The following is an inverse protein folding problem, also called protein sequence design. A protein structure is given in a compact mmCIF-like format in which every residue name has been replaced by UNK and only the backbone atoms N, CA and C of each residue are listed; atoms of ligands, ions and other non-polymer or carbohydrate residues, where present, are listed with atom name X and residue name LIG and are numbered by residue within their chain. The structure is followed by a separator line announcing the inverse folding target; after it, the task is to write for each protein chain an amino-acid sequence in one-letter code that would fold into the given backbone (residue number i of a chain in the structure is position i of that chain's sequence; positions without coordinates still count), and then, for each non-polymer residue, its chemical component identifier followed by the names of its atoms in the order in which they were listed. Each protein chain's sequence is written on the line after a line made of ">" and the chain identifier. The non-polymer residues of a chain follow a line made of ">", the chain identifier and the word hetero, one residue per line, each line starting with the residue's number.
data_IF_635259481769
#
_entry.id   IF_635259481769
#
_cell.length_a   1.000
_cell.length_b   1.000
_cell.length_c   1.000
_cell.angle_alpha   90.00
_cell.angle_beta   90.00
_cell.angle_gamma   90.00
#
_symmetry.space_group_name_H-M   'P 1'
#
loop_
_entity.id
_entity.type
_entity.pdbx_description
1 polymer ?
#
# COMPACT_ATOMS: atom_id res chain seq x y z
N UNK A 1 -15.57 39.90 0.95
CA UNK A 1 -14.64 39.89 0.12
C UNK A 1 -14.33 38.12 0.83
N UNK A 2 -15.04 37.31 -0.43
CA UNK A 2 -14.67 35.62 -0.36
C UNK A 2 -13.42 35.53 -1.22
N UNK A 3 -12.18 35.13 -0.63
CA UNK A 3 -11.04 34.10 -0.41
C UNK A 3 -11.02 33.14 -0.19
N UNK A 4 -12.43 32.46 -0.68
CA UNK A 4 -12.38 30.94 -0.38
C UNK A 4 -11.64 29.94 -1.05
N UNK A 5 -10.78 29.97 -0.79
CA UNK A 5 -9.96 28.30 -0.74
C UNK A 5 -10.08 27.73 -2.40
N UNK A 6 -9.50 28.18 -3.10
CA UNK A 6 -8.98 27.51 -4.40
C UNK A 6 -7.35 27.26 -3.75
N UNK A 7 -8.00 25.97 -2.71
CA UNK A 7 -6.57 25.56 -2.33
C UNK A 7 -6.30 24.43 -3.48
N UNK A 8 -5.03 24.89 -4.40
CA UNK A 8 -4.06 24.12 -5.13
C UNK A 8 -4.16 22.46 -5.64
N UNK A 9 -5.30 22.40 -6.14
CA UNK A 9 -5.25 20.88 -6.86
C UNK A 9 -3.92 19.69 -6.93
N UNK A 10 -3.27 21.15 -7.44
CA UNK A 10 -2.04 20.62 -7.78
C UNK A 10 -1.13 20.19 -7.20
N UNK A 11 -1.36 20.65 -5.60
CA UNK A 11 -0.34 20.46 -4.28
C UNK A 11 -1.10 19.24 -3.55
N UNK A 12 -2.45 18.90 -4.55
CA UNK A 12 -2.65 17.30 -3.31
C UNK A 12 -2.86 16.18 -4.73
N UNK A 13 -2.29 15.82 -5.40
CA UNK A 13 -1.65 15.11 -6.70
C UNK A 13 -0.19 14.40 -6.21
N UNK A 14 -0.35 13.11 -6.19
CA UNK A 14 1.14 12.65 -6.24
C UNK A 14 2.45 13.04 -6.76
N UNK A 15 3.43 12.96 -6.69
CA UNK A 15 4.39 12.99 -7.35
C UNK A 15 4.33 11.62 -8.79
N UNK A 16 4.22 10.70 -7.85
CA UNK A 16 4.29 9.06 -8.81
C UNK A 16 2.46 9.41 -9.47
N UNK A 17 2.55 10.08 -10.68
CA UNK A 17 1.56 9.83 -11.44
C UNK A 17 1.13 8.71 -12.35
N UNK A 18 2.21 8.09 -12.34
CA UNK A 18 2.28 6.68 -13.49
C UNK A 18 3.07 5.47 -12.43
N UNK A 19 2.40 4.63 -12.26
CA UNK A 19 2.90 3.15 -11.60
C UNK A 19 3.94 3.30 -12.27
N UNK A 20 5.13 2.09 -11.71
CA UNK A 20 5.94 1.24 -12.26
C UNK A 20 5.32 0.12 -13.09
N UNK A 21 5.40 -0.38 -14.49
CA UNK A 21 4.98 -1.35 -15.08
C UNK A 21 6.34 -2.01 -15.44
N UNK A 22 6.06 -3.58 -15.61
CA UNK A 22 7.15 -4.31 -15.98
C UNK A 22 7.79 -5.19 -14.78
N UNK A 23 8.37 -6.10 -15.21
CA UNK A 23 9.28 -6.91 -14.55
C UNK A 23 10.76 -7.45 -14.25
N UNK A 24 11.39 -6.13 -15.15
CA UNK A 24 12.97 -6.56 -15.60
C UNK A 24 13.88 -6.33 -14.41
N UNK A 25 13.33 -5.30 -13.75
CA UNK A 25 13.92 -5.25 -12.36
C UNK A 25 14.05 -6.28 -11.22
N UNK A 26 12.32 -6.95 -11.26
CA UNK A 26 12.15 -7.55 -9.83
C UNK A 26 13.14 -8.17 -9.82
N UNK A 27 13.29 -8.12 -8.40
CA UNK A 27 14.27 -9.07 -7.03
C UNK A 27 13.80 -10.07 -6.98
N UNK A 28 14.74 -11.43 -7.12
CA UNK A 28 14.43 -12.58 -6.33
C UNK A 28 15.44 -13.45 -5.19
N UNK A 29 14.84 -14.22 -4.56
CA UNK A 29 15.98 -15.37 -3.65
C UNK A 29 15.94 -16.21 -4.41
N UNK A 30 16.85 -16.93 -5.16
CA UNK A 30 16.97 -18.13 -5.90
C UNK A 30 15.47 -18.13 -7.03
N UNK A 31 14.52 -18.83 -6.58
CA UNK A 31 13.24 -18.75 -7.10
C UNK A 31 11.91 -18.12 -6.58
N UNK A 32 12.37 -17.46 -5.52
CA UNK A 32 11.59 -16.93 -4.63
C UNK A 32 11.46 -15.50 -4.93
N UNK A 33 10.43 -15.02 -5.45
CA UNK A 33 9.80 -13.47 -5.98
C UNK A 33 9.74 -12.27 -4.57
N UNK A 34 11.04 -11.45 -4.71
CA UNK A 34 10.86 -10.71 -3.56
C UNK A 34 9.57 -9.30 -3.85
N UNK A 35 8.92 -9.27 -2.80
CA UNK A 35 7.84 -8.16 -2.80
C UNK A 35 7.78 -7.21 -0.70
N UNK A 36 7.27 -6.16 -1.26
CA UNK A 36 7.09 -5.26 -0.01
C UNK A 36 5.59 -5.05 0.45
N UNK A 37 5.31 -4.93 1.14
CA UNK A 37 3.92 -4.94 1.96
C UNK A 37 3.91 -3.93 3.04
N UNK A 38 2.79 -3.49 3.05
CA UNK A 38 2.66 -2.38 3.98
C UNK A 38 1.37 -2.06 4.17
N UNK A 39 1.35 -1.98 5.91
CA UNK A 39 0.06 -1.60 6.63
C UNK A 39 0.37 -0.43 7.32
N UNK A 40 -1.22 0.72 6.35
CA UNK A 40 -0.75 2.14 6.43
C UNK A 40 -1.84 2.08 7.71
N UNK A 41 -1.79 3.15 9.00
CA UNK A 41 -2.33 3.57 9.51
C UNK A 41 -2.85 4.92 9.77
N UNK A 42 -3.89 5.32 10.72
CA UNK A 42 -3.83 6.84 11.02
C UNK A 42 -4.84 6.97 11.81
N UNK A 43 -4.69 8.24 13.00
CA UNK A 43 -5.51 8.07 13.80
C UNK A 43 -6.22 9.44 13.36
N UNK A 44 -7.61 9.49 13.36
CA UNK A 44 -8.48 10.60 13.24
C UNK A 44 -8.38 11.30 14.99
N UNK A 45 -8.30 12.84 14.23
CA UNK A 45 -8.11 13.77 15.69
C UNK A 45 -9.48 13.30 16.59
N UNK A 46 -9.09 12.74 17.75
CA UNK A 46 -10.11 12.47 18.98
C UNK A 46 -10.51 10.99 18.79
N UNK A 47 -10.12 10.50 17.93
CA UNK A 47 -10.26 8.67 17.84
C UNK A 47 -9.50 7.85 19.18
N UNK A 48 -10.12 7.33 19.79
CA UNK A 48 -9.65 6.12 20.43
C UNK A 48 -8.25 5.29 19.85
N UNK A 49 -8.46 5.08 18.56
CA UNK A 49 -7.85 3.87 17.88
C UNK A 49 -7.09 4.06 16.79
N UNK A 50 -6.45 3.57 16.25
CA UNK A 50 -5.96 3.64 14.70
C UNK A 50 -7.19 3.10 13.63
N UNK A 51 -7.16 3.34 12.47
CA UNK A 51 -7.76 3.03 11.31
C UNK A 51 -6.38 2.75 9.97
N UNK A 52 -7.09 1.36 9.39
CA UNK A 52 -5.92 1.12 8.74
C UNK A 52 -6.64 1.01 7.41
N UNK A 53 -5.64 1.51 6.56
CA UNK A 53 -5.65 1.34 4.63
C UNK A 53 -5.76 0.10 4.02
N UNK A 54 -7.01 -0.64 3.57
CA UNK A 54 -7.20 -1.46 2.81
C UNK A 54 -7.51 -0.68 0.98
N UNK A 55 -6.62 -1.37 -0.10
CA UNK A 55 -7.65 -0.87 -1.06
C UNK A 55 -7.76 -2.26 -2.21
N UNK A 56 -9.05 -2.05 -3.16
CA UNK A 56 -9.47 -2.92 -4.06
C UNK A 56 -8.31 -3.53 -4.53
N UNK A 57 -8.72 -4.84 -4.59
CA UNK A 57 -6.97 -5.58 -5.66
C UNK A 57 -7.69 -5.11 -7.23
N UNK A 58 -6.54 -4.91 -8.29
CA UNK A 58 -6.64 -4.79 -9.18
C UNK A 58 -6.79 -5.89 -10.40
N UNK A 59 -7.14 -7.23 -9.45
CA UNK A 59 -7.55 -8.48 -10.21
C UNK A 59 -8.76 -8.74 -10.16
N UNK A 60 -9.23 -8.28 -8.88
CA UNK A 60 -10.68 -9.21 -8.22
C UNK A 60 -10.89 -7.69 -7.44
N UNK A 61 -11.76 -6.59 -8.34
CA UNK A 61 -11.77 -5.19 -7.79
C UNK A 61 -13.44 -6.02 -6.50
N UNK A 62 -13.55 -6.75 -6.06
CA UNK A 62 -14.49 -7.36 -4.99
C UNK A 62 -13.93 -7.49 -3.43
N UNK A 63 -12.78 -7.73 -3.69
CA UNK A 63 -11.76 -8.32 -2.91
C UNK A 63 -11.25 -7.01 -2.38
N UNK A 64 -10.65 -7.17 -0.57
CA UNK A 64 -9.60 -5.58 -0.58
C UNK A 64 -8.31 -6.65 -0.18
N UNK A 65 -7.17 -5.57 -0.52
CA UNK A 65 -5.56 -6.07 0.33
C UNK A 65 -4.69 -4.98 0.89
N UNK A 66 -3.60 -5.36 1.66
CA UNK A 66 -3.05 -4.31 1.42
C UNK A 66 -2.53 -3.69 0.34
N UNK A 67 -1.69 -2.61 0.32
CA UNK A 67 -0.97 -2.10 -0.54
C UNK A 67 0.21 -2.66 -0.85
N UNK A 68 1.00 -3.36 -1.91
CA UNK A 68 2.06 -3.96 -1.74
C UNK A 68 2.38 -4.18 -3.39
N UNK A 69 3.68 -4.77 -3.61
CA UNK A 69 4.16 -4.82 -4.87
C UNK A 69 5.72 -5.47 -5.01
N UNK A 70 6.23 -5.17 -6.23
CA UNK A 70 7.10 -6.37 -6.96
C UNK A 70 8.43 -5.49 -5.87
N UNK A 71 8.86 -6.02 -5.77
CA UNK A 71 10.71 -5.29 -4.77
C UNK A 71 11.32 -5.23 -6.25
N UNK A 72 12.21 -3.58 -6.49
CA UNK A 72 12.60 -3.67 -7.60
C UNK A 72 14.46 -3.64 -6.99
N UNK A 73 15.26 -4.40 -8.11
CA UNK A 73 16.35 -4.29 -7.68
C UNK A 73 16.89 -2.92 -7.60
N UNK A 74 16.22 -1.23 -8.07
CA UNK A 74 17.01 -0.28 -8.06
C UNK A 74 16.16 0.65 -6.76
N UNK A 75 15.85 0.01 -5.72
CA UNK A 75 15.39 0.14 -4.96
C UNK A 75 15.05 -0.25 -3.15
N UNK A 76 15.80 -0.18 -2.78
CA UNK A 76 15.52 -1.04 -1.07
C UNK A 76 13.79 -1.30 -0.94
N UNK A 77 13.57 -2.38 0.10
CA UNK A 77 12.36 -3.37 0.56
C UNK A 77 11.41 -1.74 0.95
N UNK A 78 11.88 -0.77 1.68
CA UNK A 78 11.24 0.17 2.16
C UNK A 78 10.65 1.45 1.07
N UNK A 79 11.34 1.38 0.44
CA UNK A 79 11.70 2.83 -0.55
C UNK A 79 10.26 1.77 -1.50
N UNK A 80 10.43 0.25 -2.16
CA UNK A 80 9.07 -0.20 -2.76
C UNK A 80 8.24 -0.05 -1.79
N UNK A 81 8.10 -0.08 -0.77
CA UNK A 81 6.78 -0.17 0.23
C UNK A 81 5.99 1.35 0.17
N UNK A 82 7.20 2.18 0.11
CA UNK A 82 6.78 3.67 0.30
C UNK A 82 5.87 4.30 -1.06
N UNK A 83 6.84 3.05 -2.49
CA UNK A 83 6.36 3.73 -3.43
C UNK A 83 4.82 2.72 -3.84
N UNK A 84 4.50 1.67 -3.45
CA UNK A 84 3.06 1.18 -3.62
C UNK A 84 2.33 1.77 -2.78
N UNK A 85 2.53 2.06 -1.47
CA UNK A 85 1.48 2.42 -0.83
C UNK A 85 1.13 4.26 -1.72
N UNK A 86 1.89 5.25 -2.35
CA UNK A 86 1.87 5.99 -3.13
C UNK A 86 0.81 5.53 -4.33
N UNK A 87 1.61 4.26 -5.10
CA UNK A 87 1.32 3.78 -6.45
C UNK A 87 -0.12 3.52 -6.52
N UNK A 88 -0.58 2.56 -5.70
CA UNK A 88 -1.78 1.78 -5.42
C UNK A 88 -2.67 2.35 -4.51
N UNK A 89 -2.73 3.26 -3.29
CA UNK A 89 -3.48 4.26 -2.37
C UNK A 89 -3.25 5.53 -2.53
N UNK A 90 -2.47 5.99 -3.15
CA UNK A 90 -2.22 7.74 -2.82
C UNK A 90 -1.89 8.16 -1.82
N UNK A 91 -1.42 7.46 -0.55
CA UNK A 91 -0.95 7.80 0.54
C UNK A 91 1.01 7.94 0.68
N UNK A 92 1.09 8.86 1.57
CA UNK A 92 2.72 9.05 1.90
C UNK A 92 2.27 9.33 3.50
N UNK A 93 3.63 9.03 3.90
CA UNK A 93 4.24 8.90 5.37
C UNK A 93 5.08 8.90 6.06
N UNK A 94 5.42 8.54 7.56
CA UNK A 94 6.51 7.87 8.51
C UNK A 94 6.37 6.61 8.33
N UNK A 95 7.57 5.84 8.19
CA UNK A 95 7.69 4.35 8.53
C UNK A 95 8.03 4.19 9.95
N UNK A 96 7.16 3.88 10.95
CA UNK A 96 6.88 3.37 12.21
C UNK A 96 7.63 1.89 12.32
N UNK A 97 7.87 1.56 11.80
CA UNK A 97 8.12 -0.03 11.81
C UNK A 97 8.25 -1.05 11.10
N UNK A 98 8.78 -1.60 11.18
CA UNK A 98 9.38 -3.31 10.56
C UNK A 98 8.52 -4.53 11.16
N UNK A 99 7.79 -5.37 10.09
CA UNK A 99 6.91 -6.05 10.49
C UNK A 99 7.58 -7.76 10.26
N UNK A 100 8.66 -7.56 9.74
CA UNK A 100 9.31 -8.98 9.77
C UNK A 100 9.66 -9.34 7.72
N UNK A 101 9.26 -10.55 7.68
CA UNK A 101 9.17 -11.40 6.52
C UNK A 101 8.69 -12.19 6.55
N UNK A 102 7.12 -12.99 5.21
CA UNK A 102 6.56 -13.80 5.46
C UNK A 102 7.08 -14.85 4.40
N UNK A 103 7.26 -15.78 3.77
CA UNK A 103 7.16 -16.42 3.13
C UNK A 103 6.04 -17.50 2.54
N UNK A 104 5.49 -17.39 1.69
CA UNK A 104 4.18 -18.00 0.51
C UNK A 104 3.85 -18.21 -0.44
N UNK A 105 2.96 -19.16 -0.89
CA UNK A 105 2.96 -19.38 -2.43
C UNK A 105 2.34 -19.05 -3.08
N UNK A 106 1.87 -17.80 -4.36
CA UNK A 106 1.30 -16.77 -4.69
C UNK A 106 0.22 -17.93 -5.45
N UNK A 107 -0.71 -17.48 -5.45
CA UNK A 107 -1.79 -17.90 -6.26
C UNK A 107 -1.97 -18.94 -7.36
N UNK A 108 -0.84 -18.79 -8.18
CA UNK A 108 -0.21 -19.50 -9.64
C UNK A 108 0.64 -20.21 -9.21
N UNK A 109 0.90 -20.78 -7.63
CA UNK A 109 1.66 -21.82 -7.15
C UNK A 109 3.39 -21.14 -7.57
N UNK A 110 3.81 -20.10 -7.13
CA UNK A 110 4.98 -19.48 -7.10
C UNK A 110 5.12 -19.34 -5.66
N UNK A 111 6.86 -19.45 -5.29
CA UNK A 111 7.27 -18.98 -4.19
C UNK A 111 7.68 -17.86 -3.99
N UNK A 112 6.96 -17.37 -3.02
CA UNK A 112 7.10 -15.08 -2.59
C UNK A 112 7.51 -15.22 -1.28
N UNK A 113 8.20 -14.15 -1.32
CA UNK A 113 8.59 -13.30 0.30
C UNK A 113 8.02 -12.11 0.14
N UNK A 114 7.20 -11.91 1.61
CA UNK A 114 6.79 -10.42 1.66
C UNK A 114 8.04 -9.57 2.45
N UNK A 115 8.35 -8.77 2.63
CA UNK A 115 8.75 -7.67 3.56
C UNK A 115 7.98 -6.27 4.07
N UNK A 116 7.41 -6.58 5.04
CA UNK A 116 6.22 -6.23 5.73
C UNK A 116 6.82 -4.66 6.78
N UNK A 117 6.00 -3.92 6.34
CA UNK A 117 6.46 -1.99 6.86
C UNK A 117 5.23 -2.00 7.57
N UNK A 118 5.24 -0.74 8.54
CA UNK A 118 3.92 -0.19 9.43
C UNK A 118 4.46 1.18 8.71
N UNK A 119 3.50 2.17 8.24
CA UNK A 119 3.27 3.45 7.96
C UNK A 119 2.44 4.15 8.51
N UNK A 120 3.02 5.22 9.29
CA UNK A 120 2.21 6.54 9.33
C UNK A 120 1.67 7.47 8.59
N UNK A 121 0.53 7.38 8.23
CA UNK A 121 0.39 8.37 7.13
C UNK A 121 0.09 9.85 7.28
N UNK A 122 0.55 10.48 7.15
CA UNK A 122 0.99 11.88 6.77
C UNK A 122 0.00 12.62 5.92
N UNK A 123 0.07 12.27 4.90
CA UNK A 123 -0.83 12.75 3.80
C UNK A 123 -1.72 11.66 3.10
N UNK A 124 -2.85 12.16 2.41
CA UNK A 124 -3.91 11.22 1.33
C UNK A 124 -3.51 11.98 0.02
N UNK A 125 -3.74 11.77 -1.39
CA UNK A 125 -3.65 12.56 -2.53
C UNK A 125 -4.80 12.18 -3.21
N UNK A 126 -5.41 13.23 -3.78
CA UNK A 126 -6.56 13.07 -4.43
C UNK A 126 -6.34 12.64 -5.65
N UNK A 127 -5.65 12.86 -6.70
CA UNK A 127 -4.96 11.98 -7.40
C UNK A 127 -3.60 11.08 -7.29
N UNK A 128 -3.44 9.91 -7.70
CA UNK A 128 -2.39 9.19 -7.51
C UNK A 128 -2.43 7.88 -9.32
N UNK A 129 -1.65 7.71 -8.82
CA UNK A 129 -1.10 6.49 -10.30
C UNK A 129 -2.22 6.01 -10.34
N UNK A 130 -2.46 5.03 -9.15
CA UNK A 130 -3.99 3.82 -9.38
C UNK A 130 -5.43 4.41 -9.13
N UNK A 131 -5.26 5.32 -9.37
CA UNK A 131 -6.95 6.10 -9.03
C UNK A 131 -8.11 5.76 -9.02
N UNK A 132 -8.06 4.54 -9.88
CA UNK A 132 -9.24 3.80 -10.37
C UNK A 132 -9.43 2.51 -8.82
N UNK A 133 -8.26 2.48 -8.37
CA UNK A 133 -8.84 1.59 -6.93
C UNK A 133 -9.32 1.90 -6.25
N UNK A 134 -10.28 1.57 -5.51
CA UNK A 134 -10.77 1.91 -4.24
C UNK A 134 -10.22 2.02 -2.66
N UNK A 135 -10.58 3.04 -1.91
CA UNK A 135 -9.76 3.18 -0.91
C UNK A 135 -10.71 2.80 0.90
N UNK A 136 -10.24 2.15 1.56
CA UNK A 136 -11.15 1.87 2.58
C UNK A 136 -10.36 2.12 3.89
N UNK A 137 -10.61 2.80 4.98
CA UNK A 137 -10.03 2.71 6.32
C UNK A 137 -11.47 2.15 6.98
N UNK A 138 -10.42 1.28 7.77
CA UNK A 138 -10.63 0.29 8.75
C UNK A 138 -10.63 -0.05 9.94
N UNK A 139 -12.06 -0.33 10.59
CA UNK A 139 -10.45 -1.04 11.99
C UNK A 139 -10.11 -2.11 12.08
N UNK A 140 -9.07 -2.71 13.01
CA UNK A 140 -8.26 -3.68 12.82
C UNK A 140 -9.27 -4.86 12.79
N UNK A 141 -10.55 -5.11 13.47
CA UNK A 141 -11.28 -6.21 13.51
C UNK A 141 -11.58 -6.42 11.68
N UNK A 142 -12.26 -5.43 11.49
CA UNK A 142 -13.15 -5.25 10.30
C UNK A 142 -11.65 -5.39 8.85
N UNK A 143 -10.57 -5.12 9.31
CA UNK A 143 -9.29 -5.13 8.27
C UNK A 143 -9.13 -7.07 7.94
N UNK A 144 -9.01 -7.51 9.05
CA UNK A 144 -9.21 -9.29 9.30
C UNK A 144 -9.98 -10.08 8.90
N UNK A 145 -11.67 -9.44 8.89
CA UNK A 145 -12.34 -10.42 8.49
C UNK A 145 -12.13 -9.53 6.87
N UNK A 146 -11.71 -8.40 5.84
CA UNK A 146 -11.88 -8.54 4.65
C UNK A 146 -10.79 -9.01 4.75
N UNK A 147 -9.58 -9.11 5.17
CA UNK A 147 -8.71 -10.19 4.60
C UNK A 147 -9.00 -11.66 4.74
N UNK A 148 -9.39 -12.30 5.14
CA UNK A 148 -9.53 -13.14 5.69
C UNK A 148 -9.16 -14.35 4.49
N UNK A 149 -9.34 -14.17 3.05
CA UNK A 149 -9.31 -15.03 2.13
C UNK A 149 -7.87 -15.13 1.62
N UNK A 150 -6.63 -14.03 1.87
CA UNK A 150 -5.29 -13.91 2.16
C UNK A 150 -4.45 -13.42 3.37
N UNK A 151 -4.36 -15.09 3.99
CA UNK A 151 -3.30 -15.24 5.26
C UNK A 151 -2.56 -14.66 5.36
N UNK A 152 -1.94 -13.97 3.86
CA UNK A 152 -0.47 -13.79 4.11
C UNK A 152 -0.80 -12.33 4.03
N UNK A 153 -1.59 -11.70 4.32
CA UNK A 153 -1.80 -10.46 4.57
C UNK A 153 -2.46 -9.83 5.88
N UNK A 154 -2.53 -11.19 6.72
CA UNK A 154 -3.45 -11.40 8.20
C UNK A 154 -2.32 -11.26 9.04
#
# INVERSE_FOLDING_TARGET
>A
MHKELLLDDKRLASRLLQSRVGRDKQRYDGHTRLLACIVVSRRQRGAAADEFLLISSSKHPTQWILPKGGWENDESAVECALREADEEAGVTGDIVGQLGTLDFTSQQGKPCRFYGFKLAATQVFLDWAENTRQRKWVCLKEARELLQHRPELV
#
